data_IF_934061933693
#
_entry.id   IF_934061933693
#
_cell.length_a   1.000
_cell.length_b   1.000
_cell.length_c   1.000
_cell.angle_alpha   90.00
_cell.angle_beta   90.00
_cell.angle_gamma   90.00
#
_symmetry.space_group_name_H-M   'P 1'
#
loop_
_entity.id
_entity.type
_entity.pdbx_description
1 polymer ?
#
# COMPACT_ATOMS: atom_id res chain seq x y z
N UNK A 1 -15.00 -7.29 -4.81
CA UNK A 1 -13.46 -6.53 -5.88
C UNK A 1 -14.09 -5.30 -6.30
N UNK A 2 -13.41 -4.16 -6.17
CA UNK A 2 -13.37 -2.88 -6.18
C UNK A 2 -12.61 -1.66 -6.79
N UNK A 3 -12.13 -1.63 -8.24
CA UNK A 3 -11.03 -0.72 -8.20
C UNK A 3 -11.42 0.42 -7.31
N UNK A 4 -10.05 0.81 -6.88
CA UNK A 4 -9.80 2.33 -6.47
C UNK A 4 -10.21 3.52 -6.94
N UNK A 5 -10.91 4.14 -6.06
CA UNK A 5 -11.78 5.22 -6.80
C UNK A 5 -11.15 6.55 -6.16
N UNK A 6 -9.98 6.53 -5.63
CA UNK A 6 -9.71 7.99 -4.93
C UNK A 6 -8.11 7.56 -3.75
N UNK A 7 -7.87 8.87 -4.03
CA UNK A 7 -5.92 8.65 -2.89
C UNK A 7 -6.44 10.01 -2.69
N UNK A 8 -6.45 10.33 -1.24
CA UNK A 8 -6.30 11.27 -0.63
C UNK A 8 -4.48 11.62 0.42
N UNK A 9 -4.18 12.33 -0.26
CA UNK A 9 -3.06 13.16 0.77
C UNK A 9 -3.65 13.68 1.81
N UNK A 10 -3.41 13.17 3.32
CA UNK A 10 -4.13 13.65 4.46
C UNK A 10 -2.75 14.20 5.22
N UNK A 11 -2.57 15.85 5.70
CA UNK A 11 -0.95 16.31 6.30
C UNK A 11 -1.24 15.31 7.78
N UNK A 12 0.00 14.73 8.10
CA UNK A 12 0.55 14.24 9.27
C UNK A 12 1.38 15.16 10.27
N UNK A 13 1.64 14.70 11.60
CA UNK A 13 2.74 15.41 12.17
C UNK A 13 3.76 14.46 12.35
N UNK A 14 4.99 14.95 13.14
CA UNK A 14 5.91 13.82 13.69
C UNK A 14 6.48 12.90 12.40
N UNK A 15 6.62 13.58 11.17
CA UNK A 15 7.08 12.87 10.13
C UNK A 15 6.47 11.78 9.92
N UNK A 16 5.27 11.24 10.58
CA UNK A 16 4.39 10.30 9.63
C UNK A 16 4.00 9.75 8.05
N UNK A 17 4.69 8.57 7.77
CA UNK A 17 4.07 8.21 6.43
C UNK A 17 3.39 6.72 6.95
N UNK A 18 2.18 6.90 6.70
CA UNK A 18 1.36 5.80 6.59
C UNK A 18 0.73 5.78 5.10
N UNK A 19 0.61 4.60 4.73
CA UNK A 19 -0.79 4.26 4.16
C UNK A 19 -1.45 3.30 4.09
N UNK A 20 -3.19 3.92 4.18
CA UNK A 20 -4.17 3.17 4.33
C UNK A 20 -5.19 2.87 3.07
N UNK A 21 -5.90 2.04 3.24
CA UNK A 21 -6.86 1.54 2.78
C UNK A 21 -8.35 1.23 2.97
N UNK A 22 -9.26 2.11 2.52
CA UNK A 22 -10.62 2.79 3.10
C UNK A 22 -11.92 1.87 2.05
N UNK A 23 -12.79 1.30 2.57
CA UNK A 23 -13.80 0.60 2.35
C UNK A 23 -15.07 0.20 3.44
N UNK A 24 -14.68 -0.15 4.80
CA UNK A 24 -15.60 -0.02 5.57
C UNK A 24 -14.76 0.07 6.83
N UNK A 25 -13.74 -0.41 7.58
CA UNK A 25 -13.04 0.18 8.12
C UNK A 25 -11.32 0.83 7.15
N UNK A 26 -10.73 1.24 7.88
CA UNK A 26 -9.44 1.86 7.57
C UNK A 26 -8.33 0.48 7.72
N UNK A 27 -7.81 -0.25 6.94
CA UNK A 27 -6.75 -1.07 7.01
C UNK A 27 -5.61 -0.15 6.75
N UNK A 28 -4.85 -0.37 8.10
CA UNK A 28 -3.07 -0.17 7.65
C UNK A 28 -2.31 -0.91 6.58
N UNK A 29 -1.57 -0.60 5.57
CA UNK A 29 -0.98 -1.10 4.52
C UNK A 29 0.31 -1.12 4.61
N UNK A 30 0.84 0.03 5.53
CA UNK A 30 2.26 0.71 5.23
C UNK A 30 2.13 1.64 6.37
N UNK A 31 3.41 1.30 7.55
CA UNK A 31 3.94 2.51 8.22
C UNK A 31 5.20 2.78 8.13
N UNK A 32 5.90 3.79 8.06
CA UNK A 32 7.43 4.08 7.91
C UNK A 32 8.10 3.65 9.09
N UNK A 33 7.57 3.51 10.50
CA UNK A 33 8.20 3.87 11.58
C UNK A 33 8.06 2.06 11.61
N UNK A 34 6.93 1.39 11.70
CA UNK A 34 7.52 0.28 11.72
C UNK A 34 8.43 -0.80 10.54
N UNK A 35 8.20 -0.20 9.85
CA UNK A 35 9.27 -0.92 8.63
C UNK A 35 10.64 -0.28 8.78
N UNK A 36 10.70 1.13 9.44
CA UNK A 36 12.30 1.56 9.35
C UNK A 36 12.89 2.08 8.19
N UNK A 37 11.54 2.31 6.62
CA UNK A 37 12.02 3.12 5.50
C UNK A 37 10.98 3.33 4.82
N UNK A 38 10.52 4.21 3.68
CA UNK A 38 9.83 3.80 2.81
C UNK A 38 9.64 2.57 2.00
N UNK A 39 8.36 2.25 1.72
CA UNK A 39 8.08 1.17 0.65
C UNK A 39 9.05 1.74 -0.70
N UNK A 40 9.26 0.58 -1.67
CA UNK A 40 9.43 0.73 -2.65
C UNK A 40 8.31 0.45 -4.01
N UNK A 41 8.01 1.41 -4.67
CA UNK A 41 7.46 0.89 -5.76
C UNK A 41 6.35 0.33 -6.20
N UNK A 42 7.48 -1.38 -6.59
CA UNK A 42 6.16 -2.53 -6.63
C UNK A 42 5.93 -3.23 -5.39
N UNK A 43 6.54 -2.89 -4.40
CA UNK A 43 5.84 -3.12 -2.94
C UNK A 43 4.62 -2.67 -2.16
N UNK A 44 4.41 -1.56 -2.80
CA UNK A 44 3.57 -0.77 -2.36
C UNK A 44 2.18 -0.92 -3.52
N UNK A 45 2.70 -0.90 -4.78
CA UNK A 45 1.31 -1.23 -5.70
C UNK A 45 0.80 -2.85 -5.25
N UNK A 46 1.33 -3.39 -5.01
CA UNK A 46 1.48 -4.70 -4.63
C UNK A 46 0.05 -5.08 -3.21
N UNK A 47 0.55 -4.36 -1.88
CA UNK A 47 0.05 -4.31 -1.06
C UNK A 47 -1.61 -3.17 -1.48
N UNK A 48 -1.14 -2.56 -2.15
CA UNK A 48 -2.38 -2.02 -2.70
C UNK A 48 -3.72 -2.56 -3.82
N UNK A 49 -3.21 -3.81 -4.46
CA UNK A 49 -3.50 -4.43 -5.53
C UNK A 49 -4.42 -5.57 -4.51
N UNK A 50 -3.78 -6.62 -3.49
CA UNK A 50 -3.76 -7.32 -2.94
C UNK A 50 -5.24 -7.09 -2.23
N UNK A 51 -5.52 -6.02 -1.64
CA UNK A 51 -6.25 -5.74 -1.25
C UNK A 51 -7.80 -4.98 -1.77
N UNK A 52 -7.57 -4.51 -3.03
CA UNK A 52 -8.53 -3.82 -3.53
C UNK A 52 -8.97 -4.42 -4.71
N UNK A 53 -7.82 -5.19 -5.75
CA UNK A 53 -8.49 -5.90 -6.70
C UNK A 53 -7.02 -7.16 -7.00
N UNK A 54 -7.04 -8.15 -6.04
CA UNK A 54 -6.34 -9.61 -5.77
C UNK A 54 -6.35 -10.32 -7.10
N UNK A 55 -7.01 -10.09 -7.71
CA UNK A 55 -6.61 -11.33 -9.36
C UNK A 55 -6.12 -10.11 -10.35
N UNK A 56 -6.05 -8.82 -10.11
CA UNK A 56 -5.70 -7.86 -10.93
C UNK A 56 -3.72 -8.31 -11.38
N UNK A 57 -3.17 -8.32 -12.41
CA UNK A 57 -2.10 -8.58 -12.95
C UNK A 57 -1.43 -7.42 -12.83
N UNK A 58 -0.29 -7.04 -12.14
CA UNK A 58 1.01 -5.50 -12.37
C UNK A 58 1.64 -5.45 -13.41
N UNK A 59 2.03 -6.96 -13.66
CA UNK A 59 2.63 -6.81 -14.98
C UNK A 59 4.42 -6.27 -14.44
N UNK A 60 5.37 -5.87 -15.15
CA UNK A 60 6.24 -5.60 -14.20
C UNK A 60 6.64 -5.12 -12.88
N UNK A 61 5.70 -5.23 -11.93
CA UNK A 61 5.77 -4.75 -10.48
C UNK A 61 5.10 -5.88 -9.69
N UNK A 62 5.03 -7.09 -10.32
CA UNK A 62 4.55 -8.35 -9.68
C UNK A 62 5.94 -8.73 -9.76
N UNK A 63 6.34 -8.61 -8.33
CA UNK A 63 7.94 -8.98 -8.20
C UNK A 63 7.46 -10.06 -6.97
N UNK A 64 8.37 -11.28 -6.71
CA UNK A 64 8.32 -12.29 -5.50
C UNK A 64 8.83 -11.13 -4.64
N UNK A 65 8.46 -11.47 -3.51
CA UNK A 65 8.48 -11.02 -2.50
C UNK A 65 9.76 -11.80 -1.66
N UNK A 66 10.98 -11.45 -2.08
CA UNK A 66 12.23 -12.53 -1.51
C UNK A 66 13.17 -11.96 -0.58
N UNK A 67 12.48 -12.82 1.00
CA UNK A 67 12.46 -12.65 2.15
C UNK A 67 14.20 -12.58 2.16
N UNK A 68 15.06 -11.57 2.76
CA UNK A 68 15.94 -11.44 2.75
C UNK A 68 16.89 -11.77 4.18
#
# INVERSE_FOLDING_TARGET
>A
MSLLGEVALVPGVNAVFRVLINGGSSELIWDRKEKGRFPELPELKQLVRDRVAPDMKLGHSDVKVVEK
#
